data_IF_582593453154
#
_entry.id   IF_582593453154
#
_cell.length_a   1.000
_cell.length_b   1.000
_cell.length_c   1.000
_cell.angle_alpha   90.00
_cell.angle_beta   90.00
_cell.angle_gamma   90.00
#
_symmetry.space_group_name_H-M   'P 1'
#
loop_
_entity.id
_entity.type
_entity.pdbx_description
1 polymer ?
#
# COMPACT_ATOMS: atom_id res chain seq x y z
N UNK A 1 35.92 34.39 -29.47
CA UNK A 1 34.99 34.25 -30.86
C UNK A 1 34.62 32.37 -31.01
N UNK A 2 35.85 31.77 -30.36
CA UNK A 2 35.41 30.07 -31.02
C UNK A 2 35.31 29.89 -29.52
N UNK A 3 35.68 30.48 -28.28
CA UNK A 3 35.17 29.87 -27.31
C UNK A 3 33.51 29.56 -26.83
N UNK A 4 33.06 31.09 -26.94
CA UNK A 4 31.65 31.27 -27.02
C UNK A 4 30.84 30.44 -28.03
N UNK A 5 31.54 30.21 -29.07
CA UNK A 5 30.48 28.99 -29.72
C UNK A 5 30.53 27.55 -28.90
N UNK A 6 31.71 27.19 -28.81
CA UNK A 6 31.93 25.95 -28.19
C UNK A 6 30.71 25.96 -26.96
N UNK A 7 30.38 26.99 -25.92
CA UNK A 7 29.69 26.94 -24.93
C UNK A 7 28.28 26.54 -24.97
N UNK A 8 28.17 27.67 -26.85
CA UNK A 8 26.55 27.53 -26.95
C UNK A 8 26.19 26.18 -27.69
N UNK A 9 26.94 25.48 -28.24
CA UNK A 9 26.71 24.18 -28.73
C UNK A 9 26.49 23.15 -27.75
N UNK A 10 27.55 23.23 -26.62
CA UNK A 10 27.41 22.42 -25.60
C UNK A 10 25.95 22.76 -24.55
N UNK A 11 25.32 23.93 -24.53
CA UNK A 11 24.24 24.50 -23.88
C UNK A 11 23.53 23.77 -24.97
N UNK A 12 23.39 23.92 -26.17
CA UNK A 12 22.04 22.99 -27.27
C UNK A 12 22.25 21.87 -26.95
N UNK A 13 23.53 20.72 -26.82
CA UNK A 13 22.91 19.46 -26.55
C UNK A 13 22.88 18.73 -25.48
N UNK A 14 22.61 19.80 -24.37
CA UNK A 14 22.55 19.65 -22.69
C UNK A 14 20.61 19.75 -23.10
N UNK A 15 20.29 20.46 -23.77
CA UNK A 15 18.87 20.33 -24.03
C UNK A 15 18.05 19.76 -24.54
N UNK A 16 18.94 19.04 -25.05
CA UNK A 16 18.45 17.68 -25.84
C UNK A 16 18.50 16.18 -25.33
N UNK A 17 19.02 15.77 -24.20
CA UNK A 17 19.13 15.11 -23.47
C UNK A 17 17.85 15.39 -21.86
N UNK A 18 16.82 15.87 -22.26
CA UNK A 18 15.53 15.52 -21.34
C UNK A 18 15.34 14.08 -21.95
N UNK A 19 15.59 12.94 -20.70
CA UNK A 19 14.77 11.58 -21.36
C UNK A 19 13.44 12.39 -20.98
N UNK A 20 12.85 12.35 -22.65
CA UNK A 20 11.05 12.11 -22.32
C UNK A 20 10.66 10.41 -21.40
N UNK A 21 10.50 11.11 -20.09
CA UNK A 21 9.97 10.50 -18.91
C UNK A 21 8.14 10.56 -19.84
N UNK A 22 8.74 10.15 -21.57
CA UNK A 22 7.01 9.95 -21.65
C UNK A 22 6.89 8.47 -21.47
N UNK A 23 5.86 8.80 -19.71
CA UNK A 23 5.26 7.86 -19.18
C UNK A 23 4.38 7.00 -20.32
N UNK A 24 4.88 5.98 -20.85
CA UNK A 24 3.96 5.03 -21.50
C UNK A 24 1.74 5.04 -21.07
N UNK A 25 1.71 6.27 -20.86
CA UNK A 25 0.41 6.87 -21.01
C UNK A 25 0.09 6.16 -22.49
N UNK A 26 0.17 4.73 -23.13
CA UNK A 26 -0.54 4.44 -23.83
C UNK A 26 -2.09 4.67 -23.49
N UNK A 27 -2.63 5.86 -23.50
CA UNK A 27 -3.95 5.99 -23.39
C UNK A 27 -4.73 5.01 -24.20
N UNK A 28 -5.13 4.07 -23.10
CA UNK A 28 -6.43 3.27 -23.73
C UNK A 28 -7.87 3.88 -24.38
N UNK A 29 -7.47 5.26 -24.80
CA UNK A 29 -8.63 6.14 -25.15
C UNK A 29 -9.03 5.70 -26.25
N UNK A 30 -8.18 5.31 -27.48
CA UNK A 30 -8.38 4.62 -28.96
C UNK A 30 -9.40 3.73 -28.68
N UNK A 31 -9.42 2.43 -27.38
CA UNK A 31 -10.48 1.37 -27.10
C UNK A 31 -11.35 1.81 -26.41
N UNK A 32 -11.76 3.46 -26.33
CA UNK A 32 -13.43 3.48 -25.93
C UNK A 32 -13.78 4.48 -26.33
N UNK A 33 -13.12 5.23 -27.90
CA UNK A 33 -13.90 6.57 -28.42
C UNK A 33 -15.14 5.84 -29.18
N UNK A 34 -15.61 4.33 -28.73
CA UNK A 34 -17.39 4.09 -29.51
C UNK A 34 -18.06 4.47 -28.16
N UNK A 35 -17.61 4.43 -27.14
CA UNK A 35 -18.56 5.24 -26.37
C UNK A 35 -19.24 6.33 -26.13
N UNK A 36 -20.15 6.75 -26.59
CA UNK A 36 -20.94 8.15 -26.16
C UNK A 36 -21.33 8.75 -25.04
N UNK A 37 -21.00 9.83 -24.30
CA UNK A 37 -21.48 10.60 -23.29
C UNK A 37 -22.45 10.55 -23.07
N UNK A 38 -23.77 9.00 -22.59
CA UNK A 38 -24.81 8.80 -22.17
C UNK A 38 -24.77 7.84 -20.88
N UNK A 39 -25.74 8.18 -19.45
CA UNK A 39 -25.69 7.51 -18.84
C UNK A 39 -25.28 5.88 -19.13
N UNK A 40 -26.26 5.30 -20.53
CA UNK A 40 -25.67 3.86 -20.76
C UNK A 40 -24.53 3.61 -21.12
N UNK A 41 -23.70 4.73 -22.09
CA UNK A 41 -22.29 4.68 -22.60
C UNK A 41 -21.14 4.83 -21.31
N UNK A 42 -21.73 5.50 -20.22
CA UNK A 42 -20.55 5.95 -19.51
C UNK A 42 -20.67 4.47 -18.75
N UNK A 43 -21.36 4.02 -18.33
CA UNK A 43 -22.34 2.75 -17.35
C UNK A 43 -21.20 1.39 -18.35
N UNK A 44 -21.13 1.27 -19.80
CA UNK A 44 -20.81 0.59 -20.46
C UNK A 44 -19.29 0.48 -20.91
N UNK A 45 -18.86 1.67 -20.34
CA UNK A 45 -17.08 1.83 -20.36
C UNK A 45 -16.81 1.12 -19.24
N UNK A 46 -17.06 1.98 -17.98
CA UNK A 46 -16.85 1.41 -16.77
C UNK A 46 -16.86 0.50 -17.03
N UNK A 47 -17.77 -0.62 -16.79
CA UNK A 47 -17.72 -2.07 -17.23
C UNK A 47 -16.50 -2.69 -17.84
N UNK A 48 -16.42 -2.43 -19.06
CA UNK A 48 -15.67 -2.88 -20.24
C UNK A 48 -13.82 -2.44 -19.93
N UNK A 49 -13.90 -1.05 -19.09
CA UNK A 49 -12.87 -0.73 -18.64
C UNK A 49 -12.34 -1.86 -17.73
N UNK A 50 -13.01 -1.97 -16.64
CA UNK A 50 -12.62 -2.77 -15.31
C UNK A 50 -12.25 -4.20 -15.86
N UNK A 51 -13.49 -4.50 -16.94
CA UNK A 51 -13.29 -6.52 -17.41
C UNK A 51 -12.45 -6.58 -18.23
N UNK A 52 -11.60 -5.39 -18.57
CA UNK A 52 -9.95 -5.58 -19.46
C UNK A 52 -9.10 -5.71 -18.59
N UNK A 53 -9.14 -4.99 -17.59
CA UNK A 53 -7.90 -4.20 -17.19
C UNK A 53 -7.89 -4.41 -15.07
N UNK A 54 -9.07 -4.64 -15.33
CA UNK A 54 -9.06 -5.22 -13.42
C UNK A 54 -8.22 -6.75 -13.15
N UNK A 55 -7.47 -6.56 -12.18
CA UNK A 55 -6.69 -7.97 -12.05
C UNK A 55 -7.09 -8.68 -10.86
N UNK A 56 -8.05 -8.42 -10.23
CA UNK A 56 -8.60 -9.65 -8.85
C UNK A 56 -9.82 -10.26 -9.19
N UNK A 57 -10.41 -10.26 -10.78
CA UNK A 57 -11.79 -10.77 -10.90
C UNK A 57 -11.67 -12.48 -10.54
N UNK A 58 -10.89 -13.49 -10.32
CA UNK A 58 -10.75 -14.65 -10.19
C UNK A 58 -10.38 -14.62 -8.60
N UNK A 59 -9.86 -14.31 -7.93
CA UNK A 59 -9.92 -13.56 -6.77
C UNK A 59 -11.29 -13.66 -6.37
N UNK A 60 -11.40 -12.27 -6.36
CA UNK A 60 -13.04 -11.44 -5.73
C UNK A 60 -14.31 -12.79 -6.02
N UNK A 61 -13.96 -13.06 -7.19
CA UNK A 61 -15.06 -14.32 -7.67
C UNK A 61 -14.75 -15.86 -5.85
N UNK A 62 -13.37 -16.53 -6.00
CA UNK A 62 -13.06 -17.23 -5.25
C UNK A 62 -13.49 -17.07 -4.00
N UNK A 63 -13.14 -15.63 -3.23
CA UNK A 63 -12.78 -15.22 -2.07
C UNK A 63 -14.70 -14.46 -1.17
N UNK A 64 -15.09 -13.42 -2.29
CA UNK A 64 -16.36 -13.20 -2.24
C UNK A 64 -17.69 -13.37 -3.08
N UNK A 65 -17.21 -14.50 -4.22
CA UNK A 65 -18.60 -14.50 -4.80
C UNK A 65 -18.78 -13.84 -5.60
N UNK A 66 -18.06 -12.20 -6.20
CA UNK A 66 -17.91 -11.58 -7.35
C UNK A 66 -18.30 -12.41 -8.64
N UNK A 67 -19.09 -12.39 -9.15
CA UNK A 67 -19.22 -12.17 -10.77
C UNK A 67 -19.35 -11.63 -11.28
N UNK A 68 -18.39 -10.76 -12.23
CA UNK A 68 -18.40 -9.60 -12.77
C UNK A 68 -19.49 -9.12 -14.02
N UNK A 69 -19.95 -10.31 -14.68
CA UNK A 69 -21.25 -10.63 -15.33
C UNK A 69 -22.51 -10.55 -15.02
N UNK A 70 -22.96 -10.83 -13.81
CA UNK A 70 -23.28 -11.04 -13.12
C UNK A 70 -23.83 -9.50 -12.23
N UNK A 71 -22.87 -8.82 -11.81
CA UNK A 71 -22.75 -7.20 -11.75
C UNK A 71 -23.08 -6.52 -12.78
N UNK A 72 -22.98 -6.79 -13.52
CA UNK A 72 -23.69 -6.19 -15.04
C UNK A 72 -25.02 -5.83 -14.96
N UNK A 73 -25.39 -7.49 -14.62
CA UNK A 73 -26.72 -7.83 -15.25
C UNK A 73 -27.37 -7.22 -13.78
N UNK A 74 -26.70 -7.09 -13.03
CA UNK A 74 -27.74 -6.36 -11.42
C UNK A 74 -27.97 -5.04 -11.77
N UNK A 75 -27.20 -4.24 -12.17
CA UNK A 75 -26.78 -2.65 -12.35
C UNK A 75 -27.02 -2.18 -13.37
N UNK A 76 -27.32 -2.67 -15.05
CA UNK A 76 -27.99 -2.59 -15.78
C UNK A 76 -29.25 -2.01 -16.02
N UNK A 77 -30.45 -2.63 -15.41
CA UNK A 77 -31.58 -2.67 -14.97
C UNK A 77 -31.67 -1.14 -14.62
N UNK A 78 -31.09 -0.77 -14.04
CA UNK A 78 -30.81 0.54 -13.16
C UNK A 78 -30.50 1.60 -13.86
N UNK A 79 -30.14 1.91 -15.11
CA UNK A 79 -29.71 2.62 -16.04
C UNK A 79 -30.75 3.18 -16.81
N UNK A 80 -30.94 4.16 -16.27
CA UNK A 80 -31.73 5.38 -17.85
C UNK A 80 -31.18 6.36 -18.53
N UNK A 81 -31.43 6.62 -19.83
CA UNK A 81 -30.83 7.90 -20.59
C UNK A 81 -31.46 9.20 -19.79
N UNK A 82 -32.50 9.17 -19.14
CA UNK A 82 -32.90 10.56 -18.59
C UNK A 82 -32.40 10.23 -16.70
N UNK A 83 -31.94 9.41 -16.32
CA UNK A 83 -31.01 9.71 -15.20
C UNK A 83 -29.96 10.86 -15.00
N UNK A 84 -30.34 11.36 -13.79
CA UNK A 84 -29.66 12.68 -13.62
C UNK A 84 -27.89 12.08 -12.95
N UNK A 85 -26.98 12.74 -13.50
CA UNK A 85 -25.13 12.52 -13.19
C UNK A 85 -25.21 11.74 -11.26
N UNK A 86 -25.91 12.53 -10.66
CA UNK A 86 -25.27 12.23 -9.27
C UNK A 86 -26.04 10.75 -9.16
N UNK A 87 -27.26 10.09 -10.31
CA UNK A 87 -27.79 9.31 -9.56
C UNK A 87 -26.98 8.24 -10.61
N UNK A 88 -26.83 8.60 -11.79
CA UNK A 88 -25.86 7.92 -12.37
C UNK A 88 -24.32 7.34 -11.29
N UNK A 89 -23.74 8.60 -11.05
CA UNK A 89 -22.59 8.41 -10.28
C UNK A 89 -22.78 7.36 -8.71
N UNK A 90 -24.12 7.30 -8.40
CA UNK A 90 -24.43 6.75 -7.44
C UNK A 90 -24.58 4.81 -7.49
N UNK A 91 -25.18 5.16 -8.66
CA UNK A 91 -25.39 3.20 -9.80
C UNK A 91 -23.89 2.74 -9.81
N UNK A 92 -22.72 3.13 -10.57
CA UNK A 92 -21.59 3.34 -10.58
C UNK A 92 -20.92 2.93 -9.32
N UNK A 93 -20.89 3.70 -8.38
CA UNK A 93 -20.10 3.69 -6.97
C UNK A 93 -20.49 2.13 -6.64
N UNK A 94 -22.03 1.72 -6.60
CA UNK A 94 -22.12 0.89 -5.91
C UNK A 94 -22.26 -0.58 -6.75
N UNK A 95 -22.12 -0.36 -8.07
CA UNK A 95 -21.40 -1.50 -9.24
C UNK A 95 -20.08 -1.65 -8.86
N UNK A 96 -18.82 -0.80 -9.12
CA UNK A 96 -17.45 -1.55 -8.65
C UNK A 96 -17.48 -1.39 -7.23
N UNK A 97 -18.22 -0.76 -6.19
CA UNK A 97 -18.39 -1.38 -4.49
C UNK A 97 -18.04 -2.74 -4.34
N UNK A 98 -18.62 -3.76 -4.89
CA UNK A 98 -19.26 -5.22 -5.09
C UNK A 98 -17.67 -6.37 -4.88
N UNK A 99 -16.58 -5.20 -5.79
CA UNK A 99 -15.34 -5.62 -5.59
C UNK A 99 -14.60 -5.51 -4.49
N UNK A 100 -15.42 -4.95 -3.18
CA UNK A 100 -14.43 -4.84 -1.73
C UNK A 100 -12.69 -4.06 -1.94
N UNK A 101 -12.65 -3.69 -2.79
CA UNK A 101 -11.26 -3.02 -3.51
C UNK A 101 -10.94 -1.77 -2.75
N UNK A 102 -10.25 -1.27 -2.03
CA UNK A 102 -9.67 -0.08 -1.53
C UNK A 102 -9.60 0.87 -2.61
N UNK A 103 -8.54 0.38 -3.77
CA UNK A 103 -8.14 0.83 -4.93
C UNK A 103 -8.97 0.84 -5.99
N UNK A 104 -10.12 0.94 -5.87
CA UNK A 104 -11.44 0.78 -6.96
C UNK A 104 -12.06 2.20 -6.46
N UNK A 105 -11.73 3.10 -7.11
CA UNK A 105 -12.55 4.46 -7.11
C UNK A 105 -13.21 4.97 -8.15
N UNK A 106 -13.89 5.82 -8.13
CA UNK A 106 -14.42 6.56 -9.04
C UNK A 106 -14.53 7.89 -8.51
N UNK A 107 -13.72 8.73 -9.26
CA UNK A 107 -13.75 10.58 -9.46
C UNK A 107 -15.00 10.77 -10.44
N UNK A 108 -15.30 12.01 -9.28
CA UNK A 108 -15.66 13.29 -10.40
C UNK A 108 -15.86 14.31 -10.37
N UNK A 109 -16.36 15.56 -10.88
CA UNK A 109 -15.64 16.94 -9.73
C UNK A 109 -16.23 17.26 -8.73
N UNK A 110 -17.48 16.58 -8.33
CA UNK A 110 -18.19 16.86 -7.10
C UNK A 110 -17.54 15.72 -6.03
N UNK A 111 -17.89 14.60 -6.19
CA UNK A 111 -17.72 13.60 -5.58
C UNK A 111 -16.55 12.74 -5.69
N UNK A 112 -16.16 11.61 -4.47
CA UNK A 112 -15.22 10.55 -4.97
C UNK A 112 -16.46 9.53 -4.09
N UNK A 113 -16.61 8.69 -5.31
CA UNK A 113 -16.78 6.47 -4.64
C UNK A 113 -15.57 5.82 -4.24
N UNK A 114 -15.82 5.16 -2.94
CA UNK A 114 -14.91 4.45 -2.42
C UNK A 114 -15.48 3.39 -1.31
N UNK A 115 -14.81 2.54 -1.73
CA UNK A 115 -15.52 1.35 -0.67
C UNK A 115 -14.43 1.11 0.20
N UNK A 116 -14.92 0.93 1.65
CA UNK A 116 -13.91 0.93 3.08
C UNK A 116 -14.52 -0.39 3.40
N UNK A 117 -14.93 -1.11 3.17
CA UNK A 117 -15.84 -1.82 3.57
C UNK A 117 -14.21 -3.12 4.39
N UNK A 118 -13.69 -3.25 3.60
CA UNK A 118 -12.02 -4.12 3.80
C UNK A 118 -11.44 -3.64 4.95
N UNK A 119 -11.46 -2.53 5.37
CA UNK A 119 -11.17 -2.06 6.58
C UNK A 119 -12.46 -2.41 8.06
N UNK A 120 -13.59 -1.25 7.62
CA UNK A 120 -14.71 -1.03 8.39
C UNK A 120 -15.19 -2.42 8.81
N UNK A 121 -15.42 -3.50 8.55
CA UNK A 121 -16.13 -4.70 8.35
C UNK A 121 -15.29 -5.73 9.63
N UNK A 122 -14.16 -5.09 9.75
CA UNK A 122 -13.09 -5.65 10.94
C UNK A 122 -12.80 -4.84 12.17
N UNK A 123 -12.31 -5.36 13.46
CA UNK A 123 -11.80 -4.11 14.55
C UNK A 123 -11.07 -3.86 14.43
N UNK A 124 -11.11 -2.14 15.05
CA UNK A 124 -9.84 -1.10 14.44
C UNK A 124 -8.47 -2.22 15.20
N UNK A 125 -8.67 -2.67 16.40
CA UNK A 125 -7.32 -3.06 17.06
C UNK A 125 -6.24 -1.90 17.03
N UNK A 126 -6.71 -0.65 17.21
CA UNK A 126 -5.71 0.68 17.33
C UNK A 126 -6.60 1.79 18.20
N UNK A 127 -5.53 2.72 18.99
CA UNK A 127 -6.01 3.39 19.42
C UNK A 127 -4.84 4.62 19.19
N UNK A 128 -5.06 5.86 18.36
CA UNK A 128 -4.00 7.18 17.91
C UNK A 128 -3.85 7.79 18.98
N UNK A 129 -4.83 7.44 20.07
CA UNK A 129 -4.55 8.50 21.71
C UNK A 129 -3.16 7.70 22.34
N UNK A 130 -3.71 5.97 22.67
CA UNK A 130 -2.69 5.39 23.17
C UNK A 130 -1.40 5.52 22.56
N UNK A 131 -1.47 5.29 20.83
CA UNK A 131 0.34 5.27 20.38
C UNK A 131 0.47 6.64 20.86
N UNK A 132 0.30 7.94 20.67
CA UNK A 132 0.39 9.09 21.00
C UNK A 132 0.98 8.75 22.07
N UNK A 133 0.45 8.29 23.71
CA UNK A 133 0.69 8.05 24.64
C UNK A 133 1.83 7.34 25.03
N UNK A 134 2.31 6.54 24.13
CA UNK A 134 3.63 5.67 24.17
C UNK A 134 4.68 6.54 23.62
N UNK A 135 4.42 6.93 22.35
CA UNK A 135 5.34 7.79 21.69
C UNK A 135 5.30 9.21 22.31
N UNK A 136 4.77 9.57 23.97
CA UNK A 136 5.17 10.67 24.72
C UNK A 136 5.52 12.08 24.38
N UNK A 137 6.11 12.71 25.03
CA UNK A 137 6.85 14.44 24.71
C UNK A 137 7.61 14.15 23.65
N UNK A 138 8.63 13.44 24.53
CA UNK A 138 10.01 13.43 24.32
C UNK A 138 10.61 12.56 23.07
N UNK A 139 9.51 12.41 22.17
CA UNK A 139 9.89 11.77 20.69
C UNK A 139 10.58 12.56 19.44
N UNK A 140 11.72 11.79 18.81
CA UNK A 140 12.42 12.18 17.48
C UNK A 140 11.76 12.71 17.00
N UNK A 141 12.09 13.27 15.68
CA UNK A 141 11.49 13.46 13.94
C UNK A 141 12.43 13.09 13.68
N UNK A 142 12.57 11.39 12.90
CA UNK A 142 12.86 10.96 12.00
C UNK A 142 12.57 11.45 10.51
N UNK A 143 11.78 11.52 10.22
CA UNK A 143 11.14 12.12 8.63
C UNK A 143 9.82 12.38 9.05
N UNK A 144 9.15 12.98 7.83
CA UNK A 144 8.02 13.57 7.78
C UNK A 144 6.95 13.22 8.65
N UNK A 145 6.73 11.46 8.46
CA UNK A 145 5.59 10.40 8.83
C UNK A 145 6.52 9.63 9.82
N UNK A 146 7.19 9.75 10.39
CA UNK A 146 8.70 9.24 11.23
C UNK A 146 8.79 9.66 12.49
N UNK A 147 8.31 8.88 13.95
CA UNK A 147 8.90 9.41 14.48
C UNK A 147 9.23 8.53 15.66
N UNK A 148 9.96 8.09 16.57
CA UNK A 148 10.93 7.35 17.66
C UNK A 148 10.77 7.71 18.73
N UNK A 149 11.14 6.61 19.96
CA UNK A 149 11.60 6.82 21.05
C UNK A 149 12.43 5.68 21.14
N UNK A 150 13.19 6.43 22.72
CA UNK A 150 13.77 5.07 23.34
C UNK A 150 12.76 4.65 24.72
N UNK A 151 12.60 3.68 25.11
CA UNK A 151 11.66 3.23 26.35
C UNK A 151 13.01 3.23 27.77
N UNK A 152 12.29 3.28 28.62
CA UNK A 152 13.30 3.01 29.61
C UNK A 152 13.73 1.16 29.63
N UNK A 153 13.10 0.30 29.23
CA UNK A 153 13.63 -0.71 29.16
C UNK A 153 14.57 -0.77 27.99
N UNK A 154 14.62 -0.14 27.58
CA UNK A 154 16.09 -0.32 26.26
C UNK A 154 15.33 -0.93 25.06
N UNK A 155 14.19 -0.70 24.81
CA UNK A 155 13.99 -0.85 23.56
C UNK A 155 13.17 0.01 22.72
N UNK A 156 13.56 -0.24 21.59
CA UNK A 156 13.14 1.27 20.72
C UNK A 156 11.79 1.06 20.20
N UNK A 157 10.89 2.16 20.03
CA UNK A 157 9.90 2.66 19.36
C UNK A 157 9.52 3.40 18.20
N UNK A 158 9.64 2.81 17.33
CA UNK A 158 9.80 3.58 15.98
C UNK A 158 8.01 3.87 15.49
N UNK A 159 7.07 4.71 14.82
CA UNK A 159 6.28 4.53 14.36
C UNK A 159 6.46 5.72 12.89
N UNK A 160 5.71 4.07 12.19
CA UNK A 160 5.19 4.98 11.07
C UNK A 160 4.03 5.15 10.11
N UNK A 161 3.60 6.04 10.06
CA UNK A 161 2.28 6.94 10.08
C UNK A 161 1.72 6.81 8.67
N UNK A 162 2.66 6.94 7.36
CA UNK A 162 3.27 7.03 5.85
C UNK A 162 3.71 6.63 5.73
N UNK A 163 3.66 5.98 4.03
CA UNK A 163 4.95 6.39 3.11
C UNK A 163 5.27 7.08 1.89
N UNK A 164 3.93 8.33 2.26
CA UNK A 164 4.13 9.30 1.58
C UNK A 164 5.60 10.25 1.66
N UNK A 165 5.97 10.61 2.61
CA UNK A 165 7.51 11.12 2.75
C UNK A 165 8.48 10.29 2.57
N UNK A 166 9.48 10.70 2.47
CA UNK A 166 10.63 9.99 1.90
C UNK A 166 11.26 10.55 3.76
N UNK A 167 12.85 9.53 3.80
CA UNK A 167 13.33 10.00 4.97
C UNK A 167 14.86 9.73 4.04
N UNK A 168 15.87 10.55 4.82
CA UNK A 168 16.80 10.98 4.20
C UNK A 168 17.81 9.44 5.37
N UNK A 169 18.54 9.35 4.32
CA UNK A 169 19.75 8.50 4.85
C UNK A 169 20.88 8.71 6.12
N UNK A 170 20.53 9.99 6.33
CA UNK A 170 21.21 10.47 7.55
C UNK A 170 20.60 10.62 8.37
N UNK A 171 19.32 10.68 8.55
CA UNK A 171 18.30 10.93 9.56
C UNK A 171 18.32 9.46 10.24
N UNK A 172 18.09 8.56 9.22
CA UNK A 172 18.24 7.53 9.21
C UNK A 172 18.87 6.31 9.90
N UNK A 173 20.54 7.10 9.76
CA UNK A 173 21.71 6.74 10.36
C UNK A 173 21.82 7.20 12.06
N UNK A 174 21.38 8.24 12.00
CA UNK A 174 21.45 9.82 13.07
C UNK A 174 20.00 8.58 14.08
N UNK A 175 18.75 8.42 13.62
CA UNK A 175 18.27 6.97 14.38
C UNK A 175 18.88 5.79 14.84
N UNK A 176 19.58 5.37 14.16
CA UNK A 176 20.25 3.97 14.61
C UNK A 176 20.98 4.12 15.53
N UNK A 177 22.19 5.19 15.36
CA UNK A 177 23.20 5.42 15.82
C UNK A 177 22.09 6.14 17.54
N UNK A 178 21.20 6.83 17.50
CA UNK A 178 20.44 6.65 19.19
C UNK A 178 19.94 5.24 19.96
N UNK A 179 20.05 4.56 18.71
CA UNK A 179 19.02 3.08 19.47
C UNK A 179 20.13 2.18 19.43
N UNK A 180 21.25 2.46 18.93
CA UNK A 180 22.10 1.17 18.50
C UNK A 180 22.15 0.77 19.71
N UNK A 181 22.14 1.01 21.02
CA UNK A 181 22.06 0.25 22.49
C UNK A 181 20.94 -1.02 22.56
N UNK A 182 19.85 -0.44 22.19
CA UNK A 182 18.58 -0.95 22.39
C UNK A 182 18.61 -2.47 21.96
N UNK A 183 18.02 -3.00 23.02
CA UNK A 183 17.77 -4.95 22.95
C UNK A 183 17.42 -4.85 21.80
N UNK A 184 16.38 -4.27 20.94
CA UNK A 184 15.18 -4.72 19.67
C UNK A 184 13.89 -3.75 19.74
N UNK A 185 13.87 -3.64 18.75
CA UNK A 185 12.66 -2.65 17.71
C UNK A 185 11.36 -3.04 18.13
N UNK A 186 10.45 -1.91 18.27
CA UNK A 186 9.50 -2.06 18.13
C UNK A 186 8.91 -1.37 16.90
N UNK A 187 8.18 -1.72 15.66
CA UNK A 187 8.10 -0.87 14.37
C UNK A 187 6.28 -0.94 14.44
N UNK A 188 5.67 0.39 14.78
CA UNK A 188 4.24 0.68 14.67
C UNK A 188 3.91 0.95 13.33
N UNK A 189 3.31 0.08 12.55
CA UNK A 189 2.36 0.80 11.06
C UNK A 189 0.80 0.51 11.37
N UNK A 190 0.33 0.45 12.04
CA UNK A 190 -0.89 0.34 12.56
C UNK A 190 -1.49 1.76 11.68
N UNK A 191 -2.89 1.17 11.43
CA UNK A 191 -3.40 2.18 10.82
C UNK A 191 -3.16 3.43 9.53
N UNK A 192 -1.46 2.50 8.91
CA UNK A 192 -1.03 3.45 7.88
C UNK A 192 -1.37 2.73 6.68
N UNK A 193 -2.05 3.99 5.83
CA UNK A 193 -2.69 3.21 4.92
C UNK A 193 -1.81 3.44 3.58
N UNK A 194 -0.31 3.63 3.34
CA UNK A 194 0.27 3.64 2.41
C UNK A 194 1.08 4.45 1.99
N UNK A 195 1.14 4.62 0.49
CA UNK A 195 2.01 5.68 0.15
C UNK A 195 2.82 5.19 -0.81
N UNK A 196 4.00 5.41 -1.24
CA UNK A 196 5.34 5.41 -2.07
C UNK A 196 6.09 3.94 -1.66
N UNK A 197 5.76 3.24 -2.69
CA UNK A 197 6.57 2.03 -2.61
C UNK A 197 7.48 1.83 -2.89
N UNK A 198 8.47 2.54 -3.41
CA UNK A 198 9.84 3.22 -3.31
C UNK A 198 10.68 2.96 -1.67
N UNK A 199 9.34 4.09 -1.01
CA UNK A 199 10.22 4.85 0.27
C UNK A 199 10.25 3.77 1.42
N UNK A 200 9.07 2.50 1.10
CA UNK A 200 8.98 1.54 1.67
C UNK A 200 9.87 0.29 1.63
N UNK A 201 10.22 0.00 0.42
CA UNK A 201 11.47 -0.44 -0.02
C UNK A 201 12.77 -0.26 0.47
N UNK A 202 12.86 1.14 0.30
CA UNK A 202 14.43 1.94 1.09
C UNK A 202 14.19 1.78 2.71
N UNK A 203 13.23 2.01 3.32
CA UNK A 203 12.92 1.37 4.47
C UNK A 203 12.96 0.33 5.03
N UNK A 204 12.18 -0.57 4.34
CA UNK A 204 12.94 -2.00 4.64
C UNK A 204 14.46 -2.50 4.16
N UNK A 205 15.03 -1.92 3.31
CA UNK A 205 16.58 -2.63 2.75
C UNK A 205 17.26 -2.20 4.04
N UNK A 206 17.18 -1.12 5.19
CA UNK A 206 18.18 -1.07 6.50
C UNK A 206 17.87 -2.42 7.27
N UNK A 207 17.06 -3.64 7.19
CA UNK A 207 16.52 -4.37 7.97
C UNK A 207 16.94 -5.77 7.98
N UNK A 208 18.05 -5.86 6.27
CA UNK A 208 18.74 -7.18 6.27
C UNK A 208 20.02 -6.90 5.78
N UNK A 209 20.62 -7.92 5.93
CA UNK A 209 22.31 -7.89 5.31
C UNK A 209 22.55 -8.40 4.04
N UNK A 210 21.01 -9.37 4.03
CA UNK A 210 21.39 -10.26 2.49
C UNK A 210 20.30 -9.77 1.53
N UNK A 211 20.26 -10.02 0.24
CA UNK A 211 19.23 -9.76 -0.65
C UNK A 211 18.30 -11.08 -0.20
N UNK A 212 16.89 -10.65 -0.28
CA UNK A 212 16.06 -11.26 0.20
C UNK A 212 15.20 -11.92 -1.14
N UNK A 213 14.42 -12.75 -1.22
CA UNK A 213 13.19 -12.78 -1.98
C UNK A 213 11.98 -12.63 -1.58
N UNK A 214 11.22 -11.83 -1.99
CA UNK A 214 10.10 -11.00 -0.89
C UNK A 214 8.76 -11.18 -1.77
N UNK A 215 8.95 -11.47 -2.90
CA UNK A 215 7.34 -12.31 -3.82
C UNK A 215 8.02 -12.46 -4.99
N UNK A 216 6.16 -12.23 -5.66
CA UNK A 216 6.24 -12.07 -6.89
C UNK A 216 5.37 -11.01 -7.37
N UNK A 217 5.52 -10.44 -8.50
CA UNK A 217 4.77 -9.82 -9.06
C UNK A 217 4.39 -10.04 -11.08
N UNK A 218 3.13 -9.54 -11.06
CA UNK A 218 2.99 -9.70 -12.96
C UNK A 218 1.95 -8.75 -13.53
N UNK A 219 2.07 -8.68 -14.84
CA UNK A 219 1.00 -7.28 -15.10
C UNK A 219 -0.17 -8.12 -16.57
N UNK A 220 -0.83 -7.32 -16.38
CA UNK A 220 -1.98 -7.48 -17.73
C UNK A 220 -1.37 -7.31 -19.05
N UNK A 221 -1.24 -8.73 -20.09
CA UNK A 221 -0.91 -8.52 -21.18
C UNK A 221 -1.91 -9.24 -22.37
N UNK A 222 -2.88 -8.65 -21.63
CA UNK A 222 -4.50 -9.20 -22.86
C UNK A 222 -5.60 -8.66 -22.10
N UNK A 223 -7.26 -9.17 -22.71
CA UNK A 223 -7.91 -8.59 -22.21
C UNK A 223 -8.66 -9.14 -21.63
N UNK A 224 -7.99 -10.90 -21.74
CA UNK A 224 -8.99 -12.33 -20.78
C UNK A 224 -8.43 -11.74 -19.23
N UNK A 225 -9.95 -12.31 -18.39
CA UNK A 225 -9.53 -12.02 -16.72
C UNK A 225 -8.12 -12.63 -16.08
N UNK A 226 -7.45 -13.73 -16.58
CA UNK A 226 -6.21 -14.45 -16.90
C UNK A 226 -5.23 -14.10 -17.42
N UNK A 227 -5.15 -13.21 -18.41
CA UNK A 227 -3.93 -13.10 -19.46
C UNK A 227 -3.47 -12.19 -18.80
N UNK A 228 -2.36 -12.39 -18.33
CA UNK A 228 -1.26 -12.01 -17.39
C UNK A 228 0.52 -12.28 -18.00
N UNK A 229 1.69 -11.78 -18.03
CA UNK A 229 2.55 -11.99 -18.21
C UNK A 229 3.16 -13.08 -17.14
N UNK A 230 4.24 -13.78 -17.23
CA UNK A 230 5.17 -14.61 -16.32
C UNK A 230 5.38 -14.01 -15.03
N UNK A 231 5.37 -14.59 -14.02
CA UNK A 231 5.55 -14.24 -12.79
C UNK A 231 6.55 -13.60 -12.47
N UNK A 232 7.62 -12.33 -12.21
CA UNK A 232 8.94 -11.74 -11.93
C UNK A 232 8.69 -11.75 -10.25
N UNK A 233 9.98 -12.17 -9.96
CA UNK A 233 10.80 -12.68 -8.75
C UNK A 233 10.95 -10.84 -8.31
N UNK A 234 10.24 -10.65 -6.95
CA UNK A 234 10.73 -9.29 -6.46
C UNK A 234 12.13 -9.39 -5.37
N UNK A 235 12.49 -8.91 -5.07
CA UNK A 235 14.14 -8.67 -4.43
C UNK A 235 14.26 -7.71 -3.66
N UNK A 236 14.74 -7.81 -2.18
CA UNK A 236 14.88 -6.58 -1.55
C UNK A 236 16.50 -6.89 -1.35
N UNK A 237 16.95 -5.58 -2.07
CA UNK A 237 18.68 -5.66 -1.59
C UNK A 237 18.56 -4.69 -0.27
N UNK A 238 19.97 -5.20 0.15
CA UNK A 238 20.41 -4.82 1.71
C UNK A 238 20.89 -3.02 1.33
N UNK A 239 20.59 -2.01 2.05
CA UNK A 239 21.38 -0.96 1.89
C UNK A 239 22.91 -1.00 2.34
N UNK A 240 23.66 -1.04 1.65
CA UNK A 240 25.28 -1.36 1.31
C UNK A 240 25.76 -0.26 2.22
N UNK A 241 25.10 0.73 1.99
CA UNK A 241 26.21 2.20 2.19
C UNK A 241 25.48 3.03 3.52
N UNK A 242 24.88 2.36 4.41
CA UNK A 242 24.17 2.88 5.35
C UNK A 242 24.38 2.15 6.61
N UNK A 243 23.97 2.55 7.78
CA UNK A 243 23.88 1.50 8.77
C UNK A 243 22.09 0.59 8.80
N UNK A 244 22.82 -0.44 9.00
CA UNK A 244 21.43 -1.37 9.11
C UNK A 244 20.90 -2.32 10.78
N UNK A 245 19.90 -2.48 10.86
CA UNK A 245 19.58 -2.92 12.28
C UNK A 245 19.15 -4.23 11.70
N UNK A 246 19.93 -5.41 12.53
CA UNK A 246 19.63 -6.51 12.26
C UNK A 246 19.27 -7.44 13.58
N UNK A 247 18.67 -6.58 14.66
CA UNK A 247 18.75 -7.53 15.88
C UNK A 247 16.64 -7.17 15.88
N UNK A 248 16.50 -7.83 16.92
CA UNK A 248 14.93 -8.55 16.79
C UNK A 248 13.74 -6.89 16.46
N UNK A 249 13.14 -7.20 15.70
CA UNK A 249 12.04 -6.18 15.59
C UNK A 249 10.80 -7.37 15.45
N UNK A 250 9.59 -6.23 16.18
CA UNK A 250 8.53 -6.25 16.43
C UNK A 250 7.03 -5.58 16.05
N UNK A 251 6.84 -5.92 14.38
CA UNK A 251 6.59 -5.27 13.55
C UNK A 251 4.81 -5.33 13.84
N UNK A 252 4.48 -3.81 14.53
CA UNK A 252 2.80 -4.23 14.73
C UNK A 252 2.00 -3.84 13.51
N UNK A 253 0.82 -4.57 13.25
CA UNK A 253 -0.50 -4.48 11.90
C UNK A 253 -1.38 -4.42 12.31
N UNK A 254 -2.51 -3.98 12.04
CA UNK A 254 -4.00 -3.81 11.84
C UNK A 254 -4.49 -3.75 10.24
N UNK A 255 -5.70 -4.01 10.27
CA UNK A 255 -6.59 -3.91 8.81
C UNK A 255 -6.30 -2.62 8.52
N UNK A 256 -5.83 -1.15 9.45
CA UNK A 256 -5.38 -0.33 8.99
C UNK A 256 -3.97 0.12 7.83
N UNK A 257 -2.89 -0.88 7.95
CA UNK A 257 -2.12 -0.92 7.39
C UNK A 257 -2.35 -1.66 5.85
N UNK A 258 -2.64 -0.91 4.77
CA UNK A 258 -3.05 -1.08 3.45
C UNK A 258 -2.26 -0.50 2.30
N UNK A 259 -1.95 -1.06 1.37
CA UNK A 259 -1.03 -0.31 -0.06
C UNK A 259 0.19 -0.91 0.19
N UNK A 260 1.14 0.63 -0.34
CA UNK A 260 2.81 -0.11 0.76
C UNK A 260 2.54 -0.13 1.70
N UNK A 261 2.05 0.27 2.79
CA UNK A 261 2.37 -0.45 3.91
C UNK A 261 2.01 -1.95 3.98
N UNK A 262 0.83 -2.74 3.04
CA UNK A 262 1.07 -4.32 3.27
C UNK A 262 2.04 -5.21 2.21
N UNK A 263 2.64 -4.05 1.49
CA UNK A 263 3.87 -4.40 0.67
C UNK A 263 4.78 -4.39 1.57
N UNK A 264 5.42 -3.61 2.39
CA UNK A 264 6.00 -3.31 3.40
C UNK A 264 6.00 -4.60 4.70
N UNK A 265 4.52 -5.04 4.76
CA UNK A 265 4.59 -5.83 5.73
C UNK A 265 5.35 -7.57 5.23
N UNK A 266 4.29 -7.48 4.00
CA UNK A 266 4.96 -8.67 2.87
C UNK A 266 6.68 -8.93 3.16
N UNK A 267 7.24 -7.42 2.74
CA UNK A 267 8.55 -7.65 2.90
C UNK A 267 9.34 -7.93 4.07
N UNK A 268 8.68 -7.17 4.79
CA UNK A 268 9.54 -6.83 6.46
C UNK A 268 9.27 -8.79 6.70
N UNK A 269 8.01 -9.46 6.76
CA UNK A 269 7.88 -10.76 7.20
C UNK A 269 8.70 -11.59 6.97
N UNK A 270 9.36 -11.61 5.66
CA UNK A 270 10.45 -12.40 5.17
C UNK A 270 11.92 -12.37 5.70
N UNK A 271 12.14 -11.07 6.77
CA UNK A 271 13.55 -10.90 7.59
C UNK A 271 13.40 -11.72 8.16
N UNK A 272 14.62 -12.65 8.60
CA UNK A 272 14.87 -13.48 9.77
C UNK A 272 14.73 -12.83 11.32
N UNK A 273 14.77 -11.37 11.35
CA UNK A 273 14.67 -11.02 12.87
C UNK A 273 13.48 -10.44 12.77
N UNK A 274 12.64 -10.28 12.22
CA UNK A 274 10.87 -9.75 12.17
C UNK A 274 10.23 -10.52 13.05
N UNK A 275 9.30 -10.54 13.49
CA UNK A 275 7.83 -11.06 13.78
C UNK A 275 6.62 -10.01 13.81
N UNK A 276 5.97 -9.77 13.02
CA UNK A 276 4.39 -9.69 12.41
C UNK A 276 3.45 -9.71 14.00
N UNK A 277 3.31 -8.98 14.87
CA UNK A 277 1.99 -9.10 15.53
C UNK A 277 1.24 -8.16 15.41
N UNK A 278 -0.05 -8.95 16.03
CA UNK A 278 -1.20 -7.78 15.57
C UNK A 278 -2.44 -8.50 14.73
N UNK A 279 -2.75 -8.02 13.94
CA UNK A 279 -3.90 -8.33 13.39
C UNK A 279 -3.69 -8.40 11.62
N UNK A 280 -4.39 -8.87 10.92
CA UNK A 280 -4.08 -8.83 9.06
C UNK A 280 -3.72 -7.87 9.02
N UNK A 281 -3.13 -7.52 8.01
CA UNK A 281 -3.27 -6.21 7.17
C UNK A 281 -4.89 -6.20 5.92
N UNK A 282 -4.98 -4.86 5.84
CA UNK A 282 -5.90 -4.34 4.79
C UNK A 282 -5.80 -5.05 3.68
N UNK A 283 -4.90 -5.32 2.88
CA UNK A 283 -4.75 -5.64 1.27
C UNK A 283 -3.83 -4.91 0.66
N UNK A 284 -4.91 -4.44 -0.42
CA UNK A 284 -4.18 -3.54 -1.43
C UNK A 284 -2.96 -4.11 -2.36
N UNK A 285 -3.09 -5.30 -2.45
CA UNK A 285 -2.00 -6.13 -3.56
C UNK A 285 -2.03 -5.72 -4.80
N UNK A 286 -2.27 -4.74 -5.59
CA UNK A 286 -2.78 -4.51 -6.50
C UNK A 286 -1.47 -3.23 -6.99
N UNK A 287 -0.98 -2.62 -7.82
CA UNK A 287 -0.61 -1.76 -8.11
C UNK A 287 -2.13 -0.82 -9.28
N UNK A 288 -1.94 0.48 -8.77
CA UNK A 288 -3.28 1.12 -9.45
C UNK A 288 -2.99 1.80 -10.80
N UNK A 289 -4.26 1.79 -11.79
CA UNK A 289 -4.20 2.21 -12.57
C UNK A 289 -5.52 3.50 -12.63
N UNK A 290 -5.44 4.48 -13.82
CA UNK A 290 -6.66 5.03 -13.61
C UNK A 290 -7.00 5.35 -15.65
N UNK A 291 -8.30 5.43 -15.21
CA UNK A 291 -8.97 5.25 -16.88
C UNK A 291 -9.90 6.17 -16.97
N UNK A 292 -10.20 7.40 -17.67
CA UNK A 292 -10.93 8.54 -18.18
C UNK A 292 -12.26 7.51 -18.83
N UNK A 293 -13.46 8.01 -18.31
CA UNK A 293 -14.68 7.67 -18.75
C UNK A 293 -14.93 8.79 -19.65
N UNK A 294 -16.18 8.53 -20.64
CA UNK A 294 -16.61 9.28 -21.70
C UNK A 294 -17.54 10.63 -21.11
N UNK A 295 -17.49 10.76 -19.85
CA UNK A 295 -18.29 12.17 -18.93
C UNK A 295 -17.28 12.82 -18.63
N UNK A 296 -15.96 12.36 -18.66
CA UNK A 296 -14.50 12.88 -17.84
C UNK A 296 -14.66 12.69 -16.03
N UNK A 297 -15.15 11.71 -15.87
CA UNK A 297 -14.96 10.76 -14.76
C UNK A 297 -13.42 10.18 -15.04
N UNK A 298 -12.69 9.85 -13.82
CA UNK A 298 -11.86 8.88 -13.95
C UNK A 298 -12.26 7.52 -13.00
N UNK A 299 -11.77 6.41 -13.36
CA UNK A 299 -12.12 5.05 -12.13
C UNK A 299 -10.70 4.84 -12.27
N UNK A 300 -10.52 4.09 -10.82
CA UNK A 300 -9.29 4.08 -10.69
C UNK A 300 -9.09 2.35 -10.21
N UNK A 301 -8.43 1.54 -10.74
CA UNK A 301 -8.05 -0.09 -9.83
C UNK A 301 -6.98 -0.28 -9.81
N UNK A 302 -7.10 -1.35 -9.48
CA UNK A 302 -5.69 -2.70 -9.13
C UNK A 302 -5.24 -3.20 -10.59
N UNK A 303 -4.11 -3.34 -11.39
CA UNK A 303 -4.03 -3.72 -13.22
C UNK A 303 -3.12 -4.63 -12.18
N UNK A 304 -2.09 -4.67 -11.68
CA UNK A 304 -0.91 -5.65 -11.82
C UNK A 304 -0.76 -5.97 -10.50
N UNK A 305 -1.41 -7.14 -10.23
CA UNK A 305 -1.17 -8.15 -8.67
C UNK A 305 0.08 -8.33 -8.39
N UNK A 306 -0.08 -8.20 -6.65
CA UNK A 306 1.60 -8.68 -6.17
C UNK A 306 1.01 -9.81 -5.51
N UNK A 307 2.57 -10.39 -5.15
CA UNK A 307 2.40 -12.04 -4.37
C UNK A 307 2.95 -12.13 -3.69
N UNK A 308 3.32 -12.74 -2.31
CA UNK A 308 3.99 -13.46 -1.74
C UNK A 308 5.44 -14.19 -2.41
N UNK A 309 6.06 -14.97 -0.95
CA UNK A 309 7.26 -15.73 -1.37
C UNK A 309 6.30 -17.21 -1.43
N UNK A 310 5.27 -17.64 -1.44
CA UNK A 310 4.44 -18.91 -1.38
C UNK A 310 3.74 -18.21 -2.88
N UNK A 311 3.26 -17.39 -3.47
CA UNK A 311 3.05 -16.87 -4.99
C UNK A 311 1.82 -16.89 -4.60
N UNK A 312 1.03 -16.44 -2.98
CA UNK A 312 -0.41 -15.95 -2.53
C UNK A 312 -0.92 -14.26 -2.95
N UNK A 313 -1.93 -14.23 -3.57
CA UNK A 313 -2.17 -12.79 -3.38
C UNK A 313 -1.65 -11.96 -1.94
N UNK A 314 -1.81 -11.02 -2.21
CA UNK A 314 -1.74 -10.00 -1.03
C UNK A 314 -2.44 -9.10 -0.67
N UNK A 315 -3.60 -9.28 -1.67
CA UNK A 315 -4.52 -8.62 -2.14
C UNK A 315 -5.92 -8.43 -0.66
N UNK A 316 -5.81 -9.64 -0.33
CA UNK A 316 -6.92 -9.74 0.94
C UNK A 316 -6.18 -9.02 2.00
N UNK A 317 -4.85 -9.00 2.74
CA UNK A 317 -4.44 -8.70 3.29
C UNK A 317 -3.10 -9.95 4.21
N UNK A 318 -2.51 -9.50 5.02
CA UNK A 318 -1.15 -10.66 5.56
C UNK A 318 -1.97 -10.96 6.40
N UNK A 319 -1.77 -11.71 7.24
CA UNK A 319 -2.07 -12.28 8.47
C UNK A 319 -0.41 -12.37 9.13
N UNK A 320 -0.37 -11.95 10.73
CA UNK A 320 0.62 -11.97 11.19
C UNK A 320 1.24 -12.95 12.07
N UNK A 321 2.14 -12.88 12.45
CA UNK A 321 2.67 -14.46 12.95
C UNK A 321 1.98 -14.40 14.36
N UNK A 322 2.18 -14.02 14.99
CA UNK A 322 1.04 -13.82 16.18
C UNK A 322 0.28 -12.82 15.78
N UNK A 323 -1.48 -13.67 16.51
CA UNK A 323 -2.53 -12.94 16.51
C UNK A 323 -2.35 -12.38 17.76
N UNK A 324 -3.20 -11.20 17.80
CA UNK A 324 -3.19 -10.60 19.35
C UNK A 324 -4.29 -9.08 18.92
N UNK A 325 -5.75 -9.47 19.94
CA UNK A 325 -6.37 -8.48 19.83
C UNK A 325 -6.09 -7.06 20.90
N UNK A 326 -6.81 -6.16 21.25
CA UNK A 326 -6.29 -4.99 21.83
C UNK A 326 -7.64 -5.85 22.69
N UNK A 327 -7.25 -5.59 23.71
CA UNK A 327 -7.61 -5.92 24.97
C UNK A 327 -8.50 -4.67 25.81
N UNK A 328 -10.29 -4.65 25.57
CA UNK A 328 -10.54 -3.77 26.74
C UNK A 328 -10.29 -2.51 27.78
N UNK A 329 -9.93 -3.78 28.79
CA UNK A 329 -9.91 -3.24 30.35
C UNK A 329 -7.98 -2.30 30.05
N UNK A 330 -7.39 -3.00 29.53
CA UNK A 330 -6.00 -2.66 29.14
C UNK A 330 -6.29 -0.83 28.43
N UNK A 331 -6.70 -1.10 27.50
CA UNK A 331 -7.15 0.44 26.75
C UNK A 331 -8.18 1.10 27.50
N UNK A 332 -8.84 0.77 28.56
CA UNK A 332 -9.70 1.80 29.64
C UNK A 332 -8.67 1.98 30.74
N UNK A 333 -7.39 1.39 31.29
CA UNK A 333 -6.06 1.35 31.96
C UNK A 333 -5.18 2.43 31.15
N UNK A 334 -5.60 2.78 30.23
CA UNK A 334 -4.00 3.65 29.11
C UNK A 334 -2.86 2.61 28.71
N UNK A 335 -3.22 1.27 28.85
CA UNK A 335 -2.13 0.55 27.98
C UNK A 335 -2.47 0.05 26.74
N UNK A 336 -1.68 -0.27 25.80
CA UNK A 336 -1.58 -1.00 24.49
C UNK A 336 -1.36 -1.61 24.83
N UNK A 337 -2.37 -3.09 24.20
CA UNK A 337 -1.64 -4.47 24.79
C UNK A 337 -0.85 -4.92 23.44
N UNK A 338 -0.80 -4.61 22.32
CA UNK A 338 0.01 -4.39 21.45
C UNK A 338 1.87 -4.60 21.80
N UNK A 339 1.59 -3.22 22.21
CA UNK A 339 3.28 -2.25 22.66
C UNK A 339 3.99 -2.86 23.89
N UNK A 340 2.83 -3.29 25.04
CA UNK A 340 2.98 -4.06 26.08
C UNK A 340 3.65 -5.89 25.83
N UNK A 341 2.92 -6.22 25.07
CA UNK A 341 3.06 -7.67 24.40
C UNK A 341 4.51 -7.69 23.53
N UNK A 342 4.57 -6.85 23.06
CA UNK A 342 5.72 -6.40 22.10
C UNK A 342 6.85 -6.34 22.87
N UNK A 343 7.01 -5.76 23.66
CA UNK A 343 8.21 -5.07 24.89
C UNK A 343 8.26 -6.54 25.58
N UNK A 344 7.54 -7.17 26.19
CA UNK A 344 7.72 -8.94 26.58
C UNK A 344 8.53 -9.35 25.87
N UNK A 345 8.09 -9.44 24.23
CA UNK A 345 8.37 -10.94 23.53
C UNK A 345 9.98 -9.78 23.14
N UNK A 346 10.26 -8.94 23.25
CA UNK A 346 11.91 -8.16 23.17
C UNK A 346 12.65 -9.17 24.24
N UNK A 347 12.06 -8.51 25.82
CA UNK A 347 12.91 -8.49 26.75
C UNK A 347 12.73 -10.24 27.19
N UNK A 348 11.90 -11.19 26.69
CA UNK A 348 11.90 -12.58 27.10
C UNK A 348 13.36 -13.12 26.43
N UNK A 349 13.13 -12.92 25.24
CA UNK A 349 14.49 -13.10 23.90
C UNK A 349 16.00 -12.83 24.54
N UNK A 350 15.79 -12.06 25.44
CA UNK A 350 16.97 -11.50 26.08
C UNK A 350 17.37 -12.28 27.10
N UNK A 351 16.89 -13.30 28.17
CA UNK A 351 16.62 -14.12 29.13
C UNK A 351 16.98 -15.45 28.87
N UNK A 352 16.45 -15.77 27.40
CA UNK A 352 16.47 -16.95 26.82
C UNK A 352 16.54 -16.57 25.48
N UNK A 353 18.24 -16.86 25.13
CA UNK A 353 18.10 -16.26 23.36
C UNK A 353 18.51 -17.95 22.77
#
# INVERSE_FOLDING_TARGET
MKRLRLFLAAVLLMALMVPSIMSCTRSSDDDYAEFINTPRGVFSALWTIMDKHYCFFDLKQKELGVDWNAVYNKYSVSISDNMSSRALFEVLCSMIGELRDGHVNLYSQYDMGRNWSWKTDYPDNFSEDLQRAYLGKDYIIAGEDISYRLFTDNIGYLVIKSFLGGVSDSRFNSMFNTLALCNGLIIDVRDNGGGNTLNADQIASKFTEERVLTGYSCYKNGPGHNDFSDLEENWLEPDRHNLRWVKPVILLTNRGCFSSTNDFVNIMKNLPNVTVLGDSTGGGGGFPFTSELPNGWVVRFSSAPTFDVSKQHIEMGIAPDIWLDMDEDDVKAGIDTYIEYARKLINDRIVNP
#
